data_IF_888806345828
#
_entry.id   IF_888806345828
#
_cell.length_a   1.000
_cell.length_b   1.000
_cell.length_c   1.000
_cell.angle_alpha   90.00
_cell.angle_beta   90.00
_cell.angle_gamma   90.00
#
_symmetry.space_group_name_H-M   'P 1'
#
loop_
_entity.id
_entity.type
_entity.pdbx_description
1 polymer ?
#
# COMPACT_ATOMS: atom_id res chain seq x y z
N UNK A 1 -20.55 11.88 11.42
CA UNK A 1 -19.11 11.93 10.78
C UNK A 1 -18.33 10.66 11.15
N UNK A 2 -17.83 9.20 10.56
CA UNK A 2 -17.38 8.66 10.87
C UNK A 2 -16.29 9.25 11.51
N UNK A 3 -15.74 8.24 13.16
CA UNK A 3 -14.44 8.76 13.68
C UNK A 3 -13.58 7.97 12.77
N UNK A 4 -12.33 8.33 13.04
CA UNK A 4 -10.85 7.37 12.24
C UNK A 4 -11.34 5.72 13.60
N UNK A 5 -11.17 4.57 12.34
CA UNK A 5 -11.25 3.80 13.32
C UNK A 5 -9.94 3.48 14.52
N UNK A 6 -10.32 2.76 15.34
CA UNK A 6 -9.02 2.41 16.41
C UNK A 6 -8.33 1.90 15.66
N UNK A 7 -7.02 1.70 16.51
CA UNK A 7 -5.87 0.36 16.16
C UNK A 7 -6.40 -0.83 15.88
N UNK A 8 -7.18 -0.83 17.11
CA UNK A 8 -7.49 -2.59 17.49
C UNK A 8 -8.66 -3.02 16.45
N UNK A 9 -9.41 -1.77 15.44
CA UNK A 9 -10.77 -1.98 14.52
C UNK A 9 -9.84 -2.09 13.31
N UNK A 10 -8.64 -1.11 12.96
CA UNK A 10 -7.69 -1.76 11.70
C UNK A 10 -6.99 -2.83 11.79
N UNK A 11 -6.82 -3.48 12.77
CA UNK A 11 -6.18 -4.64 12.97
C UNK A 11 -7.51 -6.16 12.24
N UNK A 12 -8.01 -6.09 13.05
CA UNK A 12 -9.23 -6.74 12.99
C UNK A 12 -9.78 -6.80 11.21
N UNK A 13 -9.99 -5.46 10.84
CA UNK A 13 -10.00 -5.06 9.46
C UNK A 13 -9.18 -5.55 8.72
N UNK A 14 -7.89 -5.53 8.99
CA UNK A 14 -6.92 -6.45 8.35
C UNK A 14 -6.81 -7.33 8.14
N UNK A 15 -7.01 -8.26 9.47
CA UNK A 15 -6.92 -9.81 9.61
C UNK A 15 -8.33 -10.43 8.05
N UNK A 16 -9.07 -9.52 8.49
CA UNK A 16 -10.32 -10.63 7.74
C UNK A 16 -10.06 -10.08 6.18
N UNK A 17 -9.17 -9.12 5.69
CA UNK A 17 -8.66 -8.54 4.10
C UNK A 17 -7.66 -9.98 4.13
N UNK A 18 -6.93 -10.00 4.83
CA UNK A 18 -5.89 -10.78 4.83
C UNK A 18 -6.11 -12.61 4.63
N UNK A 19 -7.15 -12.41 5.01
CA UNK A 19 -7.82 -14.20 5.04
C UNK A 19 -8.46 -14.30 4.18
N UNK A 20 -9.48 -13.35 3.65
CA UNK A 20 -10.21 -13.51 2.14
C UNK A 20 -8.60 -13.40 1.24
N UNK A 21 -7.63 -12.55 1.25
CA UNK A 21 -7.14 -12.81 0.19
C UNK A 21 -6.26 -14.11 -0.13
N UNK A 22 -5.76 -14.43 1.00
CA UNK A 22 -5.23 -16.16 1.01
C UNK A 22 -5.80 -16.91 0.61
N UNK A 23 -7.58 -16.68 0.83
CA UNK A 23 -8.14 -17.84 0.36
C UNK A 23 -8.56 -17.75 -0.89
N UNK A 24 -8.80 -16.64 -1.35
CA UNK A 24 -9.36 -16.50 -2.69
C UNK A 24 -8.19 -15.79 -3.82
N UNK A 25 -7.19 -16.55 -3.38
CA UNK A 25 -6.21 -16.41 -4.57
C UNK A 25 -5.48 -14.86 -5.25
N UNK A 26 -6.02 -13.62 -3.56
CA UNK A 26 -5.54 -12.78 -4.14
C UNK A 26 -7.11 -11.53 -4.84
N UNK A 27 -7.94 -12.22 -4.05
CA UNK A 27 -9.13 -11.58 -4.81
C UNK A 27 -9.91 -11.32 -3.35
N UNK A 28 -10.51 -10.05 -3.44
CA UNK A 28 -11.16 -9.62 -1.57
C UNK A 28 -12.42 -8.76 -2.50
N UNK A 29 -13.18 -8.60 -1.43
CA UNK A 29 -14.63 -7.88 -1.89
C UNK A 29 -14.79 -6.75 -1.24
N UNK A 30 -13.36 -6.52 0.25
CA UNK A 30 -13.23 -4.80 0.55
C UNK A 30 -12.00 -5.25 1.19
N UNK A 31 -11.52 -4.10 0.64
CA UNK A 31 -12.02 -2.95 -0.27
C UNK A 31 -12.47 -2.85 -1.19
N UNK A 32 -13.05 -2.58 -2.35
CA UNK A 32 -13.86 -2.60 -3.79
C UNK A 32 -12.78 -2.34 -4.55
N UNK A 33 -11.47 -2.40 -4.73
CA UNK A 33 -10.30 -2.19 -5.66
C UNK A 33 -9.17 -3.45 -4.69
N UNK A 34 -8.47 -3.73 -5.89
CA UNK A 34 -7.17 -5.16 -5.60
C UNK A 34 -6.17 -4.32 -5.13
N UNK A 35 -5.76 -5.20 -3.74
CA UNK A 35 -5.14 -5.14 -3.00
C UNK A 35 -4.27 -5.92 -2.58
N UNK A 36 -2.51 -5.51 -2.77
CA UNK A 36 -1.90 -6.97 -2.15
C UNK A 36 -1.24 -6.64 -1.24
N UNK A 37 -0.53 -7.70 -0.42
CA UNK A 37 -0.47 -8.20 0.98
C UNK A 37 0.96 -7.34 1.17
N UNK A 38 1.51 -7.24 2.10
CA UNK A 38 2.89 -6.32 2.28
C UNK A 38 3.32 -7.05 4.00
N UNK A 39 4.34 -7.50 3.41
CA UNK A 39 4.98 -8.24 5.09
C UNK A 39 6.30 -7.31 5.30
N UNK A 40 6.36 -6.49 6.34
CA UNK A 40 7.30 -6.09 6.62
C UNK A 40 8.10 -6.91 7.97
N UNK A 41 9.51 -6.36 7.81
CA UNK A 41 10.42 -7.02 9.53
C UNK A 41 10.13 -5.68 10.63
N UNK A 42 9.86 -6.04 11.52
CA UNK A 42 9.38 -4.96 12.52
C UNK A 42 10.77 -4.01 13.02
N UNK A 43 10.77 -2.62 12.97
CA UNK A 43 11.45 -2.08 13.38
C UNK A 43 12.49 -1.91 15.17
N UNK A 44 11.42 -2.34 15.56
CA UNK A 44 11.74 -2.70 16.93
C UNK A 44 11.91 -4.19 17.31
N UNK A 45 10.72 -4.66 16.78
CA UNK A 45 10.61 -6.29 17.61
C UNK A 45 11.40 -7.29 16.35
N UNK A 46 11.65 -6.77 15.24
CA UNK A 46 12.03 -8.08 14.64
C UNK A 46 11.24 -8.54 14.21
N UNK A 47 9.45 -8.81 14.51
CA UNK A 47 8.16 -9.59 13.87
C UNK A 47 8.28 -9.07 12.56
N UNK A 48 7.55 -10.07 11.99
CA UNK A 48 7.28 -10.15 10.89
C UNK A 48 5.43 -9.23 10.65
N UNK A 49 4.97 -8.31 10.45
CA UNK A 49 3.99 -8.09 10.51
C UNK A 49 2.90 -7.89 8.65
N UNK A 50 2.10 -8.01 8.28
CA UNK A 50 1.25 -8.35 7.19
C UNK A 50 0.33 -7.13 7.64
N UNK A 51 0.26 -6.29 6.10
CA UNK A 51 -1.27 -5.55 6.05
C UNK A 51 -1.29 -5.26 4.95
N UNK A 52 -2.88 -5.38 4.48
CA UNK A 52 -3.26 -5.40 2.69
C UNK A 52 -3.23 -3.75 2.48
N UNK A 53 -2.76 -3.59 1.34
CA UNK A 53 -2.74 -2.11 0.69
C UNK A 53 -3.12 -2.19 -0.35
N UNK A 54 -3.86 -1.14 -1.15
CA UNK A 54 -4.19 -0.57 -2.17
C UNK A 54 -2.54 -0.23 -3.25
N UNK A 55 -2.46 -0.62 -4.61
CA UNK A 55 -1.68 -0.07 -5.23
C UNK A 55 -1.99 0.10 -6.88
N UNK A 56 -0.40 0.72 -7.12
CA UNK A 56 -0.67 1.33 -8.38
C UNK A 56 0.62 0.55 -9.16
N UNK A 57 0.67 0.76 -10.80
CA UNK A 57 1.91 0.72 -11.29
C UNK A 57 1.99 1.56 -12.19
N UNK A 58 2.99 1.95 -12.03
CA UNK A 58 4.21 2.82 -13.09
C UNK A 58 4.16 2.48 -14.47
N UNK A 59 4.49 3.60 -15.77
CA UNK A 59 3.89 3.48 -16.66
C UNK A 59 5.65 2.02 -17.04
N UNK A 60 6.44 2.20 -16.05
CA UNK A 60 7.61 0.80 -16.46
C UNK A 60 7.36 -0.27 -15.83
N UNK A 61 6.26 -0.53 -15.57
CA UNK A 61 5.34 -1.40 -14.39
C UNK A 61 5.76 -1.58 -13.57
N UNK A 62 6.17 -0.80 -12.88
CA UNK A 62 6.89 -1.31 -11.28
C UNK A 62 5.33 -1.08 -10.57
N UNK A 63 5.41 -1.69 -9.39
CA UNK A 63 4.53 -1.68 -8.53
C UNK A 63 4.73 -1.11 -7.11
N UNK A 64 4.09 -0.13 -7.03
CA UNK A 64 4.15 0.86 -5.60
C UNK A 64 2.81 1.41 -4.78
N UNK A 65 3.17 1.61 -3.95
CA UNK A 65 2.11 1.43 -3.00
C UNK A 65 2.60 3.22 -2.04
N UNK A 66 1.92 3.92 -1.56
CA UNK A 66 1.49 4.97 -0.84
C UNK A 66 1.04 5.15 0.22
N UNK A 67 2.41 5.33 1.49
CA UNK A 67 1.93 5.38 2.57
C UNK A 67 1.03 6.51 2.89
N UNK A 68 -0.43 6.72 3.16
CA UNK A 68 -1.25 7.92 3.52
C UNK A 68 -1.59 7.63 4.66
N UNK A 69 -2.05 6.11 5.20
CA UNK A 69 -2.66 5.71 6.32
C UNK A 69 -4.08 7.11 6.48
N UNK A 70 -4.71 7.21 4.81
CA UNK A 70 -6.02 7.88 5.70
C UNK A 70 -5.72 8.68 5.07
N UNK A 71 -5.18 9.38 5.68
CA UNK A 71 -4.80 11.06 6.02
C UNK A 71 -4.54 11.31 7.11
N UNK A 72 -4.02 10.09 7.83
CA UNK A 72 -3.89 10.52 9.32
C UNK A 72 -2.27 11.28 9.19
N UNK A 73 -2.37 11.60 10.89
CA UNK A 73 -1.23 12.69 10.81
C UNK A 73 -0.10 12.08 10.77
N UNK A 74 0.47 10.70 10.76
CA UNK A 74 1.77 9.82 11.56
C UNK A 74 1.51 8.93 10.04
N UNK A 75 2.57 8.65 9.56
CA UNK A 75 3.12 7.65 8.89
C UNK A 75 2.74 6.60 9.55
N UNK A 76 1.86 5.18 8.79
CA UNK A 76 1.92 4.26 9.31
C UNK A 76 3.30 3.04 9.52
N UNK A 77 3.11 1.98 10.35
CA UNK A 77 4.01 1.92 11.15
C UNK A 77 4.70 0.45 10.08
N UNK A 78 3.89 0.09 9.14
CA UNK A 78 4.60 -0.77 8.01
C UNK A 78 6.17 0.31 7.52
N UNK A 79 5.15 1.37 7.47
CA UNK A 79 6.37 2.33 6.73
C UNK A 79 7.74 2.48 7.65
N UNK A 80 7.57 2.48 8.36
CA UNK A 80 8.37 2.67 9.49
C UNK A 80 9.58 1.26 9.19
N UNK A 81 8.73 0.17 9.25
CA UNK A 81 9.51 -0.92 9.23
C UNK A 81 10.30 -1.13 8.01
N UNK A 82 10.23 -0.65 6.49
CA UNK A 82 10.53 -0.92 5.80
C UNK A 82 11.92 -0.26 5.83
N UNK A 83 11.69 0.94 6.60
CA UNK A 83 13.05 2.15 6.48
C UNK A 83 13.61 1.46 7.09
N UNK A 84 13.48 0.80 8.27
CA UNK A 84 14.89 0.16 8.94
C UNK A 84 14.96 -1.62 8.08
N UNK A 85 14.53 -2.09 7.48
CA UNK A 85 14.63 -3.20 6.48
C UNK A 85 14.31 -3.29 5.45
N UNK A 86 14.27 -2.56 4.37
CA UNK A 86 14.13 -2.59 2.72
C UNK A 86 13.91 -3.97 2.50
N UNK A 87 13.88 -5.35 2.99
CA UNK A 87 13.05 -6.41 1.94
C UNK A 87 11.93 -6.80 3.28
N UNK A 88 11.25 -7.07 2.18
CA UNK A 88 10.01 -7.05 2.50
C UNK A 88 9.70 -8.22 1.30
N UNK A 89 7.95 -9.12 1.79
CA UNK A 89 7.86 -9.96 1.30
C UNK A 89 6.44 -9.01 0.87
N UNK A 90 6.04 -9.54 -0.92
CA UNK A 90 4.33 -8.99 -1.40
C UNK A 90 3.96 -9.95 -1.88
N UNK A 91 2.93 -10.48 -1.28
CA UNK A 91 1.48 -11.48 -1.73
C UNK A 91 0.60 -10.70 -3.10
N UNK A 92 0.92 -11.12 -3.92
CA UNK A 92 -0.23 -10.43 -5.05
C UNK A 92 -1.04 -11.56 -5.66
N UNK A 93 -1.55 -11.57 -6.12
CA UNK A 93 -2.69 -12.58 -6.56
C UNK A 93 -2.24 -13.64 -5.82
N UNK A 94 -2.01 -14.50 -6.27
CA UNK A 94 -1.58 -16.13 -5.98
C UNK A 94 -0.05 -16.24 -5.91
N UNK A 95 0.54 -15.12 -6.19
CA UNK A 95 1.70 -15.42 -5.64
C UNK A 95 2.58 -14.69 -4.60
N UNK A 96 3.77 -14.74 -4.06
CA UNK A 96 4.64 -14.07 -3.05
C UNK A 96 6.17 -13.98 -4.08
N UNK A 97 6.42 -12.73 -3.86
CA UNK A 97 7.27 -12.56 -3.80
C UNK A 97 8.55 -11.09 -2.98
N UNK A 98 9.61 -12.07 -2.76
CA UNK A 98 10.14 -11.16 -1.60
C UNK A 98 10.82 -9.99 -3.01
N UNK A 99 10.98 -8.50 -2.20
CA UNK A 99 11.14 -7.14 -2.89
C UNK A 99 12.12 -6.49 -1.73
N UNK A 100 12.23 -5.72 -2.74
CA UNK A 100 13.22 -4.46 -1.87
C UNK A 100 12.17 -3.20 -1.69
N UNK A 101 11.75 -2.62 -0.88
CA UNK A 101 11.39 -1.62 -0.83
C UNK A 101 12.16 -0.30 -0.98
N UNK A 102 11.96 0.25 -2.22
CA UNK A 102 12.39 1.70 -2.42
C UNK A 102 11.82 2.99 -2.05
N UNK A 103 11.85 3.84 -1.27
CA UNK A 103 11.52 5.06 -1.00
C UNK A 103 12.05 6.11 -2.17
N UNK A 104 10.69 6.62 -2.42
CA UNK A 104 11.27 7.62 -3.68
C UNK A 104 11.17 8.99 -3.39
N UNK A 105 11.81 10.01 -4.07
CA UNK A 105 12.16 11.04 -3.42
C UNK A 105 12.05 11.90 -4.75
N UNK A 106 11.65 13.63 -4.74
CA UNK A 106 11.96 14.21 -5.54
C UNK A 106 10.61 14.24 -6.46
N UNK A 107 11.47 14.73 -7.38
CA UNK A 107 10.06 14.59 -8.49
C UNK A 107 9.89 13.40 -9.02
N UNK A 108 9.98 12.40 -9.14
CA UNK A 108 9.84 10.54 -8.93
C UNK A 108 8.55 10.65 -8.06
N UNK A 109 9.10 10.79 -6.83
CA UNK A 109 7.88 10.72 -5.31
C UNK A 109 6.56 11.14 -5.88
N UNK A 110 6.81 12.57 -6.27
CA UNK A 110 5.58 13.90 -7.20
C UNK A 110 4.69 13.29 -8.07
N UNK A 111 5.54 12.27 -8.74
CA UNK A 111 4.68 12.06 -10.39
C UNK A 111 4.19 10.32 -10.08
N UNK A 112 4.50 10.04 -9.29
CA UNK A 112 4.08 8.69 -8.96
C UNK A 112 2.77 9.07 -7.79
N UNK A 113 2.94 9.64 -6.92
CA UNK A 113 2.08 10.26 -5.73
C UNK A 113 0.51 10.93 -6.74
N UNK A 114 1.26 12.12 -7.83
CA UNK A 114 0.04 12.31 -8.56
C UNK A 114 -0.31 11.11 -9.47
N UNK A 115 0.02 10.16 -9.96
CA UNK A 115 -1.11 9.12 -10.93
C UNK A 115 -2.07 8.62 -9.79
N UNK A 116 -1.90 8.29 -9.02
CA UNK A 116 -2.62 7.74 -7.84
C UNK A 116 -3.64 8.75 -6.89
N UNK A 117 -3.17 10.07 -6.35
CA UNK A 117 -4.04 11.33 -5.75
C UNK A 117 -4.74 12.02 -6.60
N UNK A 118 -4.39 12.00 -7.98
CA UNK A 118 -4.61 13.30 -8.25
C UNK A 118 -3.91 14.89 -8.48
N UNK A 119 -4.35 15.71 -8.83
CA UNK A 119 -3.85 17.05 -8.45
C UNK A 119 -4.76 17.24 -7.14
N UNK A 120 -6.26 16.86 -6.81
CA UNK A 120 -6.81 17.43 -5.92
C UNK A 120 -7.28 16.44 -4.75
N UNK A 121 -6.20 15.78 -3.78
CA UNK A 121 -6.02 14.75 -3.40
C UNK A 121 -6.79 15.38 -1.59
N UNK A 122 -8.32 14.71 -1.98
CA UNK A 122 -8.79 14.86 -0.24
C UNK A 122 -7.29 14.77 1.19
N UNK A 123 -7.13 13.75 0.72
CA UNK A 123 -6.18 13.43 2.47
C UNK A 123 -5.12 14.37 2.07
N UNK A 124 -4.28 14.66 0.89
CA UNK A 124 -3.16 15.89 1.39
C UNK A 124 -4.33 17.09 1.52
N UNK A 125 -5.45 17.20 2.04
CA UNK A 125 -5.97 18.65 2.15
C UNK A 125 -6.64 18.50 3.80
N UNK A 126 -6.21 17.54 4.56
CA UNK A 126 -6.84 17.03 6.03
C UNK A 126 -4.94 17.32 6.80
N UNK A 127 -4.01 17.12 5.52
CA UNK A 127 -2.89 16.91 6.61
C UNK A 127 -1.32 18.05 5.90
N UNK A 128 -0.42 18.13 6.54
CA UNK A 128 0.28 18.80 5.70
C UNK A 128 2.09 17.77 5.45
N UNK A 129 1.49 16.70 6.45
CA UNK A 129 2.13 15.62 6.00
C UNK A 129 2.36 14.84 4.27
N UNK A 130 3.84 15.00 4.30
CA UNK A 130 3.89 14.36 2.56
C UNK A 130 3.96 13.07 2.58
N UNK A 131 3.36 12.24 2.00
CA UNK A 131 3.13 11.08 2.14
C UNK A 131 3.69 10.37 1.26
N UNK A 132 4.70 9.19 1.63
CA UNK A 132 5.77 8.58 1.33
C UNK A 132 5.24 7.61 0.03
N UNK A 133 6.43 7.68 -0.76
CA UNK A 133 5.58 6.76 -2.36
C UNK A 133 6.72 5.44 -2.38
N UNK A 134 6.56 3.80 -2.06
CA UNK A 134 7.41 3.06 -2.19
C UNK A 134 7.38 2.56 -2.99
N UNK A 135 7.83 2.20 -4.02
CA UNK A 135 8.64 1.00 -5.30
C UNK A 135 8.70 -0.38 -4.56
N UNK A 136 7.89 -1.20 -4.84
CA UNK A 136 8.59 -2.54 -4.59
C UNK A 136 8.96 -3.20 -5.56
N UNK A 137 10.66 -3.17 -5.45
CA UNK A 137 11.81 -3.69 -6.55
C UNK A 137 11.27 -5.15 -6.57
N UNK A 138 11.12 -5.67 -7.13
CA UNK A 138 11.44 -7.32 -7.22
C UNK A 138 10.00 -8.07 -7.60
N UNK A 139 8.75 -7.12 -7.70
CA UNK A 139 7.43 -7.30 -7.69
C UNK A 139 6.99 -7.68 -9.48
N UNK A 140 6.67 -8.48 -10.14
CA UNK A 140 6.60 -8.55 -11.42
C UNK A 140 5.04 -7.76 -12.24
N UNK A 141 5.37 -7.46 -12.77
CA UNK A 141 4.03 -6.47 -13.14
C UNK A 141 2.55 -7.16 -13.18
N UNK A 142 1.55 -6.75 -12.27
CA UNK A 142 0.46 -7.84 -12.31
C UNK A 142 -0.46 -7.97 -13.58
N UNK A 143 -1.26 -8.84 -13.87
CA UNK A 143 -1.99 -8.78 -14.81
C UNK A 143 -3.00 -7.79 -15.26
N UNK A 144 -2.77 -7.74 -16.70
CA UNK A 144 -4.31 -6.86 -16.59
C UNK A 144 -5.44 -6.96 -16.21
N UNK A 145 -5.53 -5.69 -15.69
CA UNK A 145 -7.21 -5.79 -14.46
C UNK A 145 -6.77 -5.76 -13.14
N UNK A 146 -5.49 -6.37 -12.47
CA UNK A 146 -5.06 -6.29 -11.87
C UNK A 146 -4.52 -5.03 -11.41
N UNK A 147 -4.37 -3.88 -12.05
CA UNK A 147 -3.16 -2.88 -11.74
C UNK A 147 -4.40 -1.72 -11.24
N UNK A 148 -5.26 -1.36 -11.27
CA UNK A 148 -5.86 -0.11 -10.89
C UNK A 148 -5.66 0.66 -9.92
N UNK A 149 -5.84 0.94 -9.69
CA UNK A 149 -5.53 1.40 -8.65
C UNK A 149 -6.34 2.77 -8.67
N UNK A 150 -6.76 3.25 -8.80
CA UNK A 150 -7.16 4.30 -8.05
C UNK A 150 -8.19 3.82 -8.85
N UNK A 151 -9.01 4.86 -8.21
CA UNK A 151 -10.52 4.35 -8.52
C UNK A 151 -10.62 5.35 -10.06
N UNK A 152 -10.38 4.97 -10.12
CA UNK A 152 -10.40 6.25 -11.31
C UNK A 152 -11.05 6.65 -11.03
N UNK A 153 -11.09 7.45 -10.89
CA UNK A 153 -12.52 8.25 -11.07
C UNK A 153 -12.50 8.06 -11.99
N UNK A 154 -12.88 7.89 -11.84
CA UNK A 154 -13.75 7.58 -12.95
C UNK A 154 -14.01 8.76 -13.26
N UNK A 155 -13.88 8.72 -13.89
CA UNK A 155 -14.58 9.62 -14.15
C UNK A 155 -14.57 9.80 -13.98
#
# INVERSE_FOLDING_TARGET
>A
MPSVPSDEEFLTYNRGVIDEFRANHGVVTQPPFPVLLLTTTGARTGRRTTVPLGFAVDDDGRVYVVASKAGGPKHPAWFHNLRANESVTVELGAGSFEARAVVTTGEERDRLYRRVAGDDNAYAKNTDRVFPVIVLDGVPTPASGMHISQPQKTG
#
